data_IF_689925934582
#
_entry.id   IF_689925934582
#
_cell.length_a   1.000
_cell.length_b   1.000
_cell.length_c   1.000
_cell.angle_alpha   90.00
_cell.angle_beta   90.00
_cell.angle_gamma   90.00
#
_symmetry.space_group_name_H-M   'P 1'
#
loop_
_entity.id
_entity.type
_entity.pdbx_description
1 polymer ?
#
# COMPACT_ATOMS: atom_id res chain seq x y z
N UNK A 1 -1.52 17.40 82.25
CA UNK A 1 -1.85 17.81 80.95
C UNK A 1 -1.05 17.38 79.80
N UNK A 2 0.96 17.50 80.22
CA UNK A 2 1.43 17.08 78.79
C UNK A 2 1.16 15.30 78.76
N UNK A 3 1.34 14.47 78.89
CA UNK A 3 1.18 12.85 78.83
C UNK A 3 -0.48 13.13 78.20
N UNK A 4 -1.39 14.13 77.97
CA UNK A 4 -2.49 12.98 77.26
C UNK A 4 -2.13 13.82 75.59
N UNK A 5 -1.48 14.72 75.78
CA UNK A 5 -1.37 15.50 74.50
C UNK A 5 -0.36 14.57 73.18
N UNK A 6 0.98 14.20 74.23
CA UNK A 6 1.61 13.05 73.64
C UNK A 6 0.98 11.57 73.22
N UNK A 7 -0.11 11.36 73.91
CA UNK A 7 -0.52 10.02 73.14
C UNK A 7 -1.96 10.43 72.35
N UNK A 8 -2.38 11.96 72.04
CA UNK A 8 -3.46 12.62 71.24
C UNK A 8 -2.59 12.23 69.90
N UNK A 9 -0.98 13.14 70.08
CA UNK A 9 -0.27 13.13 68.91
C UNK A 9 0.69 11.63 68.07
N UNK A 10 0.44 10.64 69.57
CA UNK A 10 0.95 9.18 68.77
C UNK A 10 -0.43 8.52 67.92
N UNK A 11 -1.65 8.72 68.52
CA UNK A 11 -2.81 7.89 67.86
C UNK A 11 -3.01 8.62 66.59
N UNK A 12 -2.90 10.09 66.36
CA UNK A 12 -2.67 10.67 65.20
C UNK A 12 -2.01 10.12 63.90
N UNK A 13 -0.74 10.20 64.47
CA UNK A 13 0.72 9.60 63.85
C UNK A 13 0.39 8.13 63.08
N UNK A 14 -0.59 6.86 63.89
CA UNK A 14 -0.92 5.60 64.16
C UNK A 14 -1.91 5.72 63.08
N UNK A 15 -2.93 6.76 62.78
CA UNK A 15 -4.04 6.42 62.11
C UNK A 15 -3.35 7.11 60.51
N UNK A 16 -2.54 8.09 60.67
CA UNK A 16 -2.05 8.51 58.91
C UNK A 16 -1.17 7.50 58.55
N UNK A 17 -0.55 6.35 59.48
CA UNK A 17 0.80 5.46 58.72
C UNK A 17 -0.41 4.15 58.18
N UNK A 18 -1.67 4.28 58.91
CA UNK A 18 -2.86 3.32 58.39
C UNK A 18 -3.67 3.63 57.17
N UNK A 19 -3.90 5.03 57.20
CA UNK A 19 -4.49 5.56 55.96
C UNK A 19 -3.56 5.67 54.71
N UNK A 20 -2.21 5.84 54.65
CA UNK A 20 -1.43 6.16 53.52
C UNK A 20 -1.25 4.54 52.97
N UNK A 21 -0.91 3.27 53.55
CA UNK A 21 -1.23 1.99 52.89
C UNK A 21 -1.99 1.40 52.15
N UNK A 22 -3.52 2.15 51.92
CA UNK A 22 -4.53 1.99 51.27
C UNK A 22 -4.76 2.57 49.53
N UNK A 23 -3.79 2.94 49.55
CA UNK A 23 -3.97 3.37 47.75
C UNK A 23 -3.58 2.49 46.77
N UNK A 24 -2.90 1.41 47.06
CA UNK A 24 -1.77 0.40 46.23
C UNK A 24 -2.86 -1.29 45.86
N UNK A 25 -3.68 -1.57 47.13
CA UNK A 25 -4.44 -2.71 47.15
C UNK A 25 -5.95 -2.85 46.60
N UNK A 26 -6.18 -1.27 46.33
CA UNK A 26 -7.19 -1.64 46.11
C UNK A 26 -7.54 -1.59 44.36
N UNK A 27 -6.70 -1.64 43.78
CA UNK A 27 -6.25 -1.87 42.00
C UNK A 27 -5.96 -3.51 41.88
N UNK A 28 -5.13 -3.93 42.63
CA UNK A 28 -4.42 -5.20 42.47
C UNK A 28 -5.60 -6.26 42.02
N UNK A 29 -6.93 -6.25 43.23
CA UNK A 29 -8.11 -7.06 42.86
C UNK A 29 -9.49 -6.37 42.05
N UNK A 30 -8.68 -5.18 41.34
CA UNK A 30 -10.12 -4.64 40.77
C UNK A 30 -10.30 -5.84 39.39
N UNK A 31 -11.70 -6.02 39.33
CA UNK A 31 -12.33 -6.86 38.10
C UNK A 31 -11.67 -6.37 36.90
N UNK A 32 -11.46 -4.90 36.74
CA UNK A 32 -10.84 -4.06 35.42
C UNK A 32 -9.24 -4.58 35.35
N UNK A 33 -8.99 -5.40 36.18
CA UNK A 33 -7.15 -5.62 35.85
C UNK A 33 -7.30 -6.20 35.02
N UNK A 34 -7.57 -7.09 34.72
CA UNK A 34 -8.12 -8.60 33.21
C UNK A 34 -7.89 -7.34 32.11
N UNK A 35 -8.71 -6.22 32.11
CA UNK A 35 -9.19 -5.13 30.98
C UNK A 35 -7.64 -4.39 30.42
N UNK A 36 -7.26 -4.36 31.55
CA UNK A 36 -5.83 -3.23 31.26
C UNK A 36 -5.15 -3.62 30.22
N UNK A 37 -4.32 -4.97 30.26
CA UNK A 37 -3.72 -5.25 29.05
C UNK A 37 -4.62 -5.20 27.42
N UNK A 38 -5.74 -5.50 27.37
CA UNK A 38 -6.14 -5.45 26.29
C UNK A 38 -6.68 -4.09 25.95
N UNK A 39 -7.08 -3.01 26.59
CA UNK A 39 -7.04 -1.39 26.47
C UNK A 39 -5.74 -1.06 26.22
N UNK A 40 -4.54 -1.63 26.62
CA UNK A 40 -3.23 -1.09 26.30
C UNK A 40 -2.80 -0.79 25.05
N UNK A 41 -3.41 -2.52 24.16
CA UNK A 41 -3.05 -3.03 23.14
C UNK A 41 -4.03 -2.18 22.01
N UNK A 42 -5.00 -1.70 22.30
CA UNK A 42 -5.87 -0.71 21.69
C UNK A 42 -5.49 0.65 21.70
N UNK A 43 -4.74 1.22 22.92
CA UNK A 43 -4.52 2.63 22.80
C UNK A 43 -2.88 2.31 21.83
N UNK A 44 -1.82 1.43 21.77
CA UNK A 44 -1.06 1.72 21.14
C UNK A 44 -1.03 1.30 19.92
N UNK A 45 -2.22 1.10 19.52
CA UNK A 45 -2.43 1.33 18.22
C UNK A 45 -2.86 2.01 17.67
N UNK A 46 -3.80 3.05 18.17
CA UNK A 46 -3.70 4.48 18.06
C UNK A 46 -2.43 5.52 17.94
N UNK A 47 -1.03 4.96 18.52
CA UNK A 47 0.29 5.58 18.35
C UNK A 47 0.75 5.54 16.93
N UNK A 48 0.89 4.29 16.45
CA UNK A 48 1.26 3.65 15.49
C UNK A 48 0.81 4.18 13.90
N UNK A 49 1.58 4.09 13.11
CA UNK A 49 0.88 4.77 11.25
C UNK A 49 1.08 3.08 11.10
N UNK A 50 -0.09 2.34 10.58
CA UNK A 50 0.52 1.05 9.83
C UNK A 50 1.04 1.20 8.57
N UNK A 51 1.89 0.28 8.60
CA UNK A 51 2.88 0.55 7.19
C UNK A 51 2.67 -0.86 6.50
N UNK A 52 2.95 -1.07 4.77
CA UNK A 52 3.08 -2.17 4.30
C UNK A 52 3.98 -2.47 3.87
N UNK A 53 4.93 -2.99 3.39
CA UNK A 53 5.72 -3.73 2.33
C UNK A 53 5.31 -2.91 1.07
N UNK A 54 6.21 -2.27 0.77
CA UNK A 54 5.97 -1.55 -0.59
C UNK A 54 5.85 -2.90 -1.40
N UNK A 55 5.01 -2.85 -2.35
CA UNK A 55 4.69 -3.49 -3.60
C UNK A 55 5.95 -3.53 -4.45
N UNK A 56 6.25 -5.22 -4.94
CA UNK A 56 7.25 -4.65 -6.08
C UNK A 56 6.64 -3.89 -7.32
N UNK A 57 8.32 -3.57 -7.63
CA UNK A 57 7.97 -2.34 -8.77
C UNK A 57 8.52 -3.65 -10.12
N UNK A 58 7.68 -3.26 -11.07
CA UNK A 58 8.22 -3.83 -12.64
C UNK A 58 8.65 -2.58 -13.37
N UNK A 59 9.88 -2.54 -13.49
CA UNK A 59 10.48 -1.96 -14.48
C UNK A 59 9.66 -1.61 -16.12
N UNK A 60 8.57 -0.57 -16.13
CA UNK A 60 7.99 -0.23 -17.09
C UNK A 60 8.37 -0.50 -18.47
N UNK A 61 9.29 0.13 -18.16
CA UNK A 61 10.84 -0.28 -19.78
C UNK A 61 10.82 -1.41 -20.04
N UNK A 62 10.70 -2.73 -19.30
CA UNK A 62 10.58 -3.91 -19.62
C UNK A 62 9.83 -4.43 -20.56
N UNK A 63 8.19 -4.08 -20.09
CA UNK A 63 6.99 -4.67 -20.21
C UNK A 63 7.34 -3.53 -21.76
N UNK A 64 7.14 -2.47 -21.94
CA UNK A 64 6.92 -1.53 -23.57
C UNK A 64 8.08 -2.37 -24.22
N UNK A 65 9.33 -3.25 -23.75
CA UNK A 65 10.39 -3.58 -24.15
C UNK A 65 9.90 -4.59 -25.18
N UNK A 66 9.12 -5.48 -24.49
CA UNK A 66 8.80 -6.70 -24.58
C UNK A 66 7.61 -6.84 -26.32
N UNK A 67 6.69 -5.47 -25.36
CA UNK A 67 5.26 -5.48 -26.29
C UNK A 67 6.05 -5.03 -27.92
N UNK A 68 6.79 -3.45 -28.05
CA UNK A 68 7.53 -3.80 -28.93
C UNK A 68 8.42 -4.21 -29.55
N UNK A 69 9.02 -5.46 -28.97
CA UNK A 69 9.60 -6.75 -29.84
C UNK A 69 8.46 -7.74 -30.37
N UNK A 70 7.76 -7.61 -29.76
CA UNK A 70 6.61 -8.32 -29.95
C UNK A 70 6.16 -7.69 -31.40
N UNK A 71 5.80 -6.41 -30.94
CA UNK A 71 5.02 -5.63 -32.40
C UNK A 71 6.05 -5.76 -33.76
N UNK A 72 7.01 -6.04 -33.18
CA UNK A 72 8.28 -5.98 -34.26
C UNK A 72 8.42 -6.91 -35.37
N UNK A 73 8.30 -8.03 -34.59
CA UNK A 73 7.98 -9.36 -35.11
C UNK A 73 6.62 -9.75 -35.60
N UNK A 74 5.96 -8.70 -35.62
CA UNK A 74 4.20 -9.38 -36.07
C UNK A 74 4.18 -9.22 -37.64
N UNK A 75 3.21 -9.56 -38.47
CA UNK A 75 3.33 -9.71 -39.49
C UNK A 75 3.40 -8.10 -40.10
N UNK A 76 3.42 -7.88 -41.54
CA UNK A 76 3.78 -6.57 -41.94
C UNK A 76 2.76 -5.98 -42.15
N UNK A 77 1.51 -6.90 -42.76
CA UNK A 77 -0.07 -6.54 -42.96
C UNK A 77 -0.40 -6.45 -41.73
N UNK A 78 -0.11 -6.76 -40.86
CA UNK A 78 -0.33 -6.47 -39.24
C UNK A 78 -0.30 -5.43 -38.91
N UNK A 79 0.67 -5.09 -39.09
CA UNK A 79 1.52 -3.64 -38.43
C UNK A 79 0.98 -2.37 -38.95
N UNK A 80 0.58 -3.04 -39.87
CA UNK A 80 -0.08 -1.14 -40.91
C UNK A 80 -1.44 -1.12 -40.66
N UNK A 81 -2.16 -2.05 -39.72
CA UNK A 81 -3.49 -1.80 -39.38
C UNK A 81 -3.29 -0.73 -38.02
N UNK A 82 -2.62 -0.89 -36.93
CA UNK A 82 -2.06 0.22 -36.61
C UNK A 82 -1.80 1.60 -36.97
N UNK A 83 -1.16 2.15 -38.07
CA UNK A 83 -1.18 3.06 -38.99
C UNK A 83 -2.11 3.84 -39.76
N UNK A 84 -2.40 4.92 -39.69
CA UNK A 84 -3.58 5.86 -39.68
C UNK A 84 -2.12 6.59 -41.11
N UNK A 85 -3.00 6.52 -42.29
CA UNK A 85 -2.81 7.59 -43.37
C UNK A 85 -1.30 7.18 -43.53
N UNK A 86 -0.30 6.12 -42.72
CA UNK A 86 0.87 5.83 -43.03
C UNK A 86 1.81 6.71 -41.96
N UNK A 87 1.10 7.79 -40.68
CA UNK A 87 1.28 8.45 -39.98
C UNK A 87 0.82 8.43 -38.88
N UNK A 88 1.09 8.28 -37.44
CA UNK A 88 0.39 8.42 -36.38
C UNK A 88 -0.61 7.23 -36.26
N UNK A 89 -1.21 7.58 -35.45
CA UNK A 89 -1.28 6.13 -34.53
C UNK A 89 -3.35 5.85 -35.16
N UNK A 90 -3.37 4.48 -35.76
CA UNK A 90 -4.80 3.91 -36.29
C UNK A 90 -5.61 3.69 -34.78
N UNK A 91 -6.28 4.61 -33.98
CA UNK A 91 -6.83 4.20 -32.83
C UNK A 91 -8.35 3.34 -33.29
N UNK A 92 -9.05 2.67 -32.27
CA UNK A 92 -10.19 2.00 -32.43
C UNK A 92 -11.17 2.58 -32.94
N UNK A 93 -11.71 3.92 -32.37
CA UNK A 93 -12.28 5.00 -32.90
C UNK A 93 -12.21 5.41 -34.30
N UNK A 94 -11.07 5.66 -34.21
CA UNK A 94 -10.61 5.89 -36.38
C UNK A 94 -10.75 5.01 -37.02
N UNK A 95 -11.25 3.52 -36.75
CA UNK A 95 -11.64 2.39 -37.73
C UNK A 95 -12.87 2.74 -38.62
N UNK A 96 -12.76 2.54 -39.33
CA UNK A 96 -14.06 2.21 -40.64
C UNK A 96 -14.96 1.19 -40.21
N UNK A 97 -15.90 0.99 -40.50
CA UNK A 97 -17.44 0.22 -39.74
C UNK A 97 -16.94 -1.22 -40.22
N UNK A 98 -16.30 -1.54 -41.26
CA UNK A 98 -16.12 -3.06 -41.82
C UNK A 98 -15.12 -3.51 -41.15
N UNK A 99 -13.91 -3.12 -40.91
CA UNK A 99 -12.52 -3.21 -40.15
C UNK A 99 -12.89 -3.35 -38.19
N UNK A 100 -13.83 -2.53 -37.60
CA UNK A 100 -14.49 -2.73 -37.04
C UNK A 100 -15.18 -4.18 -36.65
N UNK A 101 -16.05 -4.03 -37.42
CA UNK A 101 -16.88 -5.58 -37.57
C UNK A 101 -15.64 -6.47 -37.19
N UNK A 102 -14.49 -6.97 -38.66
CA UNK A 102 -13.80 -7.97 -38.84
C UNK A 102 -12.75 -8.17 -37.22
N UNK A 103 -12.84 -7.21 -36.53
CA UNK A 103 -11.62 -6.88 -35.59
C UNK A 103 -12.85 -6.79 -34.26
N UNK A 104 -13.89 -7.35 -33.78
CA UNK A 104 -14.27 -6.93 -32.58
C UNK A 104 -13.67 -7.26 -31.52
N UNK A 105 -13.06 -8.61 -31.80
CA UNK A 105 -12.66 -9.27 -31.04
C UNK A 105 -11.50 -8.34 -29.82
N UNK A 106 -10.88 -7.90 -30.43
CA UNK A 106 -9.32 -7.02 -30.47
C UNK A 106 -9.70 -5.97 -29.88
N UNK A 107 -10.72 -5.06 -29.72
CA UNK A 107 -11.37 -3.46 -29.22
C UNK A 107 -9.90 -3.70 -27.71
N UNK A 108 -10.37 -4.20 -27.03
CA UNK A 108 -9.82 -4.29 -25.72
C UNK A 108 -8.42 -4.13 -26.01
N UNK A 109 -7.50 -4.43 -26.75
CA UNK A 109 -6.07 -4.36 -26.83
C UNK A 109 -5.92 -3.39 -28.13
N UNK A 110 -6.63 -2.75 -28.99
CA UNK A 110 -6.35 -2.21 -30.07
C UNK A 110 -5.51 -0.74 -29.88
N UNK A 111 -6.22 0.15 -29.34
CA UNK A 111 -5.02 1.32 -28.79
C UNK A 111 -3.94 1.23 -28.40
N UNK A 112 -3.62 0.03 -27.31
CA UNK A 112 -2.08 -0.36 -26.74
C UNK A 112 -1.43 -0.68 -27.96
N UNK A 113 -1.99 -1.67 -28.77
CA UNK A 113 -0.77 -1.81 -29.90
C UNK A 113 -0.87 -0.74 -30.91
N UNK A 114 -1.84 0.17 -31.36
CA UNK A 114 -1.57 1.29 -31.54
C UNK A 114 -0.30 2.53 -31.56
N UNK A 115 -0.22 2.55 -29.54
CA UNK A 115 0.28 3.01 -28.86
C UNK A 115 1.75 2.27 -29.32
N UNK A 116 2.03 0.94 -29.13
CA UNK A 116 3.46 0.61 -28.77
C UNK A 116 4.01 0.24 -30.37
N UNK A 117 3.01 0.41 -31.44
CA UNK A 117 3.45 0.41 -32.88
C UNK A 117 4.16 1.85 -33.46
N UNK A 118 3.46 2.91 -32.93
CA UNK A 118 4.26 4.53 -33.00
C UNK A 118 5.33 4.81 -31.70
N UNK A 119 5.31 4.02 -30.87
CA UNK A 119 6.35 3.82 -29.85
C UNK A 119 7.78 3.62 -30.79
N UNK A 120 7.12 2.31 -31.14
CA UNK A 120 8.47 1.66 -31.64
C UNK A 120 8.84 2.20 -33.12
N UNK A 121 7.83 2.94 -33.54
CA UNK A 121 8.54 3.82 -34.89
C UNK A 121 9.24 5.24 -34.54
N UNK A 122 8.99 5.72 -32.96
CA UNK A 122 9.89 6.54 -32.71
C UNK A 122 11.14 6.65 -31.87
N UNK A 123 11.45 5.03 -31.67
CA UNK A 123 12.26 4.77 -30.61
C UNK A 123 13.88 4.11 -32.02
N UNK A 124 14.50 5.11 -32.25
CA UNK A 124 15.80 4.59 -32.97
C UNK A 124 16.25 4.04 -31.82
N UNK A 125 16.73 3.71 -31.15
CA UNK A 125 17.66 3.54 -30.45
C UNK A 125 17.29 1.62 -30.42
N UNK A 126 16.07 1.44 -29.96
CA UNK A 126 15.15 -0.03 -29.77
C UNK A 126 15.59 -0.80 -31.70
N UNK A 127 15.04 0.80 -32.07
CA UNK A 127 15.70 0.17 -33.69
C UNK A 127 16.66 -0.68 -34.07
N UNK A 128 18.29 0.09 -33.58
CA UNK A 128 19.32 -0.61 -33.64
C UNK A 128 19.52 -1.43 -33.12
N UNK A 129 19.43 -1.93 -31.94
CA UNK A 129 19.07 -2.85 -31.03
C UNK A 129 18.56 -4.14 -31.78
N UNK A 130 17.32 -4.20 -32.22
CA UNK A 130 16.84 -5.25 -33.25
C UNK A 130 17.71 -5.42 -34.40
N UNK A 131 18.30 -4.19 -34.85
CA UNK A 131 19.17 -4.60 -36.06
C UNK A 131 20.75 -5.25 -35.55
N UNK A 132 21.29 -5.23 -34.33
CA UNK A 132 22.53 -5.79 -33.99
C UNK A 132 21.92 -7.11 -33.60
N UNK A 133 20.74 -7.55 -33.14
CA UNK A 133 20.13 -8.79 -32.38
C UNK A 133 20.31 -9.46 -33.43
N UNK A 134 20.03 -8.93 -34.96
CA UNK A 134 19.58 -9.26 -36.55
C UNK A 134 18.23 -9.75 -36.38
N UNK A 135 17.13 -8.88 -35.80
CA UNK A 135 15.78 -9.15 -36.00
C UNK A 135 15.07 -8.54 -37.07
N UNK A 136 16.22 -7.54 -37.48
CA UNK A 136 16.21 -6.53 -39.30
C UNK A 136 16.11 -7.60 -40.40
N UNK A 137 16.94 -9.00 -40.02
CA UNK A 137 17.32 -9.85 -41.37
C UNK A 137 16.27 -11.02 -41.55
N UNK A 138 15.28 -11.33 -40.54
CA UNK A 138 14.45 -12.26 -40.65
C UNK A 138 13.53 -12.33 -41.81
N UNK A 139 13.51 -13.14 -42.34
CA UNK A 139 11.93 -13.04 -43.27
C UNK A 139 10.80 -13.63 -42.41
N UNK A 140 9.86 -12.85 -43.64
CA UNK A 140 8.45 -13.27 -43.04
C UNK A 140 7.63 -14.67 -42.43
N UNK A 141 8.19 -15.81 -42.42
CA UNK A 141 8.04 -16.80 -41.75
C UNK A 141 8.35 -16.59 -40.23
N UNK A 142 9.67 -16.16 -39.92
CA UNK A 142 10.89 -16.05 -39.10
C UNK A 142 10.22 -15.12 -38.28
N UNK A 143 9.61 -14.27 -38.40
CA UNK A 143 8.96 -13.25 -37.91
C UNK A 143 7.73 -13.57 -37.01
N UNK A 144 6.53 -14.53 -37.72
CA UNK A 144 6.13 -15.22 -37.38
C UNK A 144 5.94 -16.05 -36.00
N UNK A 145 7.06 -16.37 -36.26
CA UNK A 145 7.54 -17.52 -35.46
C UNK A 145 7.94 -17.14 -34.27
N UNK A 146 9.15 -16.05 -34.27
CA UNK A 146 9.41 -15.64 -33.21
C UNK A 146 7.79 -14.56 -32.70
N UNK A 147 7.18 -13.74 -33.34
CA UNK A 147 5.81 -13.56 -32.60
C UNK A 147 5.03 -14.30 -31.74
N UNK A 148 5.25 -15.81 -32.25
CA UNK A 148 4.36 -16.52 -31.65
C UNK A 148 5.03 -17.39 -30.18
N UNK A 149 6.77 -16.62 -30.49
CA UNK A 149 7.56 -17.42 -29.02
C UNK A 149 7.12 -16.41 -28.46
N UNK A 150 7.12 -15.29 -28.33
CA UNK A 150 6.62 -13.88 -27.72
C UNK A 150 5.15 -13.90 -26.68
N UNK A 151 4.26 -13.93 -27.35
CA UNK A 151 3.14 -14.47 -27.08
C UNK A 151 3.11 -14.39 -25.57
N UNK A 152 3.47 -15.96 -25.28
CA UNK A 152 3.41 -15.86 -24.01
C UNK A 152 4.19 -14.88 -23.19
N UNK A 153 5.03 -14.78 -23.22
CA UNK A 153 5.82 -13.65 -21.99
C UNK A 153 5.43 -12.83 -22.18
N UNK A 154 4.68 -11.64 -23.51
CA UNK A 154 3.64 -10.55 -23.65
C UNK A 154 2.56 -10.51 -22.57
N UNK A 155 1.84 -11.98 -22.48
CA UNK A 155 0.95 -11.68 -21.48
C UNK A 155 1.08 -12.28 -20.17
N UNK A 156 1.92 -12.46 -20.42
CA UNK A 156 2.46 -13.20 -18.46
C UNK A 156 3.15 -11.52 -17.83
N UNK A 157 3.78 -10.86 -19.18
CA UNK A 157 4.45 -9.58 -18.70
C UNK A 157 2.65 -8.53 -17.87
N UNK A 158 1.95 -8.44 -18.49
CA UNK A 158 0.44 -7.64 -18.89
C UNK A 158 -0.03 -8.15 -17.49
N UNK A 159 -0.29 -9.46 -17.13
CA UNK A 159 -1.02 -9.98 -15.79
C UNK A 159 -0.05 -9.83 -14.64
N UNK A 160 1.37 -9.66 -14.97
CA UNK A 160 2.10 -9.18 -13.92
C UNK A 160 2.26 -7.69 -13.82
N UNK A 161 1.92 -6.86 -14.36
CA UNK A 161 1.71 -5.53 -14.59
C UNK A 161 0.00 -5.10 -13.77
N UNK A 162 -0.36 -5.40 -14.49
CA UNK A 162 -2.10 -5.66 -13.90
C UNK A 162 -2.07 -6.20 -12.25
N UNK A 163 -1.54 -7.09 -11.71
CA UNK A 163 -1.34 -7.43 -10.51
C UNK A 163 -0.74 -6.33 -9.64
N UNK A 164 0.25 -6.11 -9.95
CA UNK A 164 0.97 -4.48 -9.43
C UNK A 164 0.89 -3.74 -9.70
N UNK A 165 -0.40 -3.21 -10.55
CA UNK A 165 -1.26 -1.93 -9.99
C UNK A 165 -2.21 -2.32 -9.32
N UNK A 166 -2.75 -3.36 -8.96
CA UNK A 166 -3.91 -3.52 -8.41
C UNK A 166 -2.96 -3.90 -6.72
N UNK A 167 -2.01 -4.36 -6.52
CA UNK A 167 -1.37 -4.09 -5.54
C UNK A 167 -1.18 -2.53 -4.82
N UNK A 168 -0.61 -1.99 -5.92
CA UNK A 168 -0.50 -0.48 -5.64
C UNK A 168 -2.03 0.47 -5.44
N UNK A 169 -3.12 -0.02 -6.38
CA UNK A 169 -4.43 0.80 -6.08
C UNK A 169 -4.90 0.40 -4.58
N UNK A 170 -4.38 -0.65 -3.78
CA UNK A 170 -5.34 -1.22 -2.55
C UNK A 170 -4.25 -1.39 -2.04
N UNK A 171 -2.74 -0.45 -1.69
CA UNK A 171 -1.89 -0.43 -0.85
C UNK A 171 -2.44 0.31 0.28
N UNK A 172 -2.16 -0.23 1.58
CA UNK A 172 -2.67 0.50 2.94
C UNK A 172 -1.92 1.93 3.05
N UNK A 173 -0.55 2.36 2.14
CA UNK A 173 -0.11 3.62 2.30
C UNK A 173 -0.73 4.41 1.79
N UNK A 174 -2.33 4.29 0.98
CA UNK A 174 -2.98 5.14 0.11
C UNK A 174 -4.07 5.24 1.55
N UNK A 175 -4.26 4.73 2.32
CA UNK A 175 -5.48 4.76 3.71
C UNK A 175 -4.89 5.15 4.71
N UNK A 176 -3.58 5.02 4.63
CA UNK A 176 -2.73 5.01 6.10
C UNK A 176 -3.03 6.49 7.10
N UNK A 177 -3.01 7.78 6.19
CA UNK A 177 -3.61 8.81 6.85
C UNK A 177 -5.24 8.65 7.59
N UNK A 178 -6.22 7.77 6.76
CA UNK A 178 -7.46 7.75 7.32
C UNK A 178 -7.52 6.75 8.10
N UNK A 179 -7.02 5.65 8.69
CA UNK A 179 -6.61 4.42 9.37
C UNK A 179 -6.03 5.37 10.60
N UNK A 180 -5.18 6.46 10.54
CA UNK A 180 -4.85 6.99 11.63
C UNK A 180 -6.17 7.47 12.42
N UNK A 181 -6.28 8.39 11.42
CA UNK A 181 -7.62 9.25 11.59
C UNK A 181 -8.67 8.51 12.73
N UNK A 182 -8.95 7.38 11.91
CA UNK A 182 -10.40 6.29 12.76
C UNK A 182 -9.76 5.75 13.89
N UNK A 183 -8.59 5.32 14.00
CA UNK A 183 -8.06 5.11 15.48
C UNK A 183 -7.72 6.18 16.20
N UNK A 184 -7.86 7.22 15.94
CA UNK A 184 -6.99 8.61 16.97
C UNK A 184 -9.02 8.64 17.47
N UNK A 185 -10.19 8.28 16.26
CA UNK A 185 -11.02 9.38 16.79
C UNK A 185 -11.95 7.92 18.02
N UNK A 186 -11.53 6.58 17.46
CA UNK A 186 -12.25 5.71 18.67
C UNK A 186 -11.62 5.83 19.51
N UNK A 187 -10.08 6.01 19.65
CA UNK A 187 -9.74 5.84 21.33
C UNK A 187 -9.30 7.35 22.12
N UNK A 188 -9.80 8.89 21.05
CA UNK A 188 -9.44 10.12 21.79
C UNK A 188 -10.63 10.81 21.65
N UNK A 189 -11.58 10.27 20.59
CA UNK A 189 -12.83 11.01 20.38
C UNK A 189 -12.19 12.17 19.37
N UNK A 190 -11.44 12.07 19.09
CA UNK A 190 -10.50 13.37 17.91
C UNK A 190 -9.75 12.50 16.54
N UNK A 191 -9.79 13.27 15.54
CA UNK A 191 -9.53 12.42 14.49
C UNK A 191 -8.05 12.81 14.25
N UNK A 192 -7.45 13.91 15.16
CA UNK A 192 -6.19 14.41 15.08
C UNK A 192 -4.96 13.83 16.11
N UNK A 193 -5.58 12.66 16.87
CA UNK A 193 -5.17 12.49 17.71
C UNK A 193 -5.38 12.72 19.13
N UNK A 194 -4.42 13.35 20.14
CA UNK A 194 -5.20 13.28 21.63
C UNK A 194 -5.87 14.21 22.31
N UNK A 195 -6.35 14.97 21.28
CA UNK A 195 -7.37 16.28 21.50
C UNK A 195 -7.40 16.88 22.78
N UNK A 196 -8.49 16.72 23.75
CA UNK A 196 -8.48 16.98 24.82
C UNK A 196 -8.51 16.27 25.80
N UNK A 197 -7.89 14.15 25.71
CA UNK A 197 -7.62 13.63 26.36
C UNK A 197 -5.87 14.05 26.51
N UNK A 198 -5.16 14.76 25.66
CA UNK A 198 -3.85 14.84 26.18
C UNK A 198 -3.58 16.17 27.09
N UNK A 199 -5.22 16.96 27.02
CA UNK A 199 -4.92 17.50 28.63
C UNK A 199 -5.78 17.78 29.49
N UNK A 200 -6.14 16.37 29.38
CA UNK A 200 -6.58 15.85 31.11
C UNK A 200 -5.69 15.92 31.71
N UNK A 201 -5.98 17.20 32.83
CA UNK A 201 -5.31 17.27 34.07
C UNK A 201 -5.95 16.22 35.04
N UNK A 202 -5.90 14.98 35.01
CA UNK A 202 -6.74 14.21 36.07
C UNK A 202 -5.25 14.32 37.48
N UNK A 203 -5.70 14.40 38.47
CA UNK A 203 -5.24 14.67 39.89
C UNK A 203 -4.47 13.42 39.86
N UNK A 204 -4.25 12.34 39.18
CA UNK A 204 -3.17 11.26 39.48
C UNK A 204 -2.04 11.37 38.24
N UNK A 205 -0.58 11.45 38.80
CA UNK A 205 0.28 11.52 38.40
C UNK A 205 0.79 10.16 37.63
N UNK A 206 0.02 9.34 38.25
CA UNK A 206 0.39 7.82 37.80
C UNK A 206 -0.28 7.86 36.20
N UNK A 207 -1.35 8.86 36.05
CA UNK A 207 -1.39 8.70 33.94
C UNK A 207 -0.49 9.40 33.52
N UNK A 208 0.37 10.08 34.17
CA UNK A 208 1.56 10.81 32.76
C UNK A 208 2.21 9.36 32.58
N UNK A 209 2.64 7.99 33.30
CA UNK A 209 3.32 7.17 33.03
C UNK A 209 2.96 6.22 32.34
N UNK A 210 2.87 6.43 30.74
CA UNK A 210 2.52 5.92 29.84
C UNK A 210 3.39 4.80 29.90
N UNK A 211 4.29 4.64 30.55
CA UNK A 211 5.13 3.76 30.54
C UNK A 211 4.18 2.25 31.22
N UNK A 212 2.99 2.17 31.48
CA UNK A 212 2.11 1.28 32.20
C UNK A 212 1.90 -0.06 31.00
N UNK A 213 1.80 1.09 29.91
CA UNK A 213 0.55 0.09 28.56
C UNK A 213 2.56 -0.85 27.91
N UNK A 214 3.82 0.34 28.30
CA UNK A 214 4.96 -0.55 27.84
C UNK A 214 5.21 -2.10 28.70
N UNK A 215 5.04 -2.48 29.47
CA UNK A 215 5.32 -3.45 30.32
C UNK A 215 3.86 -4.47 29.59
N UNK A 216 2.96 -4.27 29.23
CA UNK A 216 1.51 -5.30 29.17
C UNK A 216 1.29 -5.40 27.78
N UNK A 217 2.15 -4.88 26.95
CA UNK A 217 1.66 -4.09 24.96
C UNK A 217 2.59 -5.16 24.21
N UNK A 218 3.64 -6.08 24.71
CA UNK A 218 4.17 -6.78 24.06
C UNK A 218 3.63 -7.45 23.16
N UNK A 219 3.89 -7.79 21.85
CA UNK A 219 2.79 -8.43 21.00
C UNK A 219 4.40 -9.57 20.46
N UNK A 220 3.97 -10.94 20.98
CA UNK A 220 4.79 -11.52 21.07
C UNK A 220 4.78 -12.16 19.46
N UNK A 221 6.13 -11.88 18.66
CA UNK A 221 6.39 -12.27 17.16
C UNK A 221 5.53 -13.43 16.46
#
# INVERSE_FOLDING_TARGET
>A
MSTLKSKMVLITLLLLAVFSERSDAVWAKSDNAQLFGPLCKLLQLADGIPTAPKPATVDTSLISGIQKLNMSQADDAWQVQFVKDGKGKQTWEGLTSEPKVSYKMLEGGWDQWAETKSALTADTTFEEKLAKAGFTTLTQPQKVCACSALERMVSEAEEINKLLEEAERNSIDKVSTQIKADLNTAVYGDANGEGDYGKSTAPHNDRKTIAKCDDSGKIAG
#
